data_IF_869077839544
#
_entry.id   IF_869077839544
#
_cell.length_a   1.000
_cell.length_b   1.000
_cell.length_c   1.000
_cell.angle_alpha   90.00
_cell.angle_beta   90.00
_cell.angle_gamma   90.00
#
_symmetry.space_group_name_H-M   'P 1'
#
loop_
_entity.id
_entity.type
_entity.pdbx_description
1 polymer ?
#
# COMPACT_ATOMS: atom_id res chain seq x y z
N UNK A 1 -12.60 13.34 9.82
CA UNK A 1 -12.99 13.35 8.48
C UNK A 1 -12.10 12.18 7.87
N UNK A 2 -12.63 11.09 8.08
CA UNK A 2 -11.06 9.89 8.07
C UNK A 2 -11.38 9.03 6.70
N UNK A 3 -11.45 9.49 6.11
CA UNK A 3 -11.71 8.14 4.45
C UNK A 3 -10.41 7.63 4.69
N UNK A 4 -10.23 6.43 5.12
CA UNK A 4 -9.37 5.44 5.32
C UNK A 4 -9.99 4.75 3.66
N UNK A 5 -8.76 5.72 2.69
CA UNK A 5 -9.31 4.94 1.75
C UNK A 5 -8.52 3.27 2.09
N UNK A 6 -9.55 2.30 2.45
CA UNK A 6 -8.72 1.16 2.26
C UNK A 6 -8.24 0.18 0.47
N UNK A 7 -7.33 1.02 0.18
CA UNK A 7 -7.20 0.29 -1.15
C UNK A 7 -6.41 -1.40 -0.67
N UNK A 8 -7.99 -2.30 -0.40
CA UNK A 8 -7.82 -3.49 -1.25
C UNK A 8 -7.52 -3.69 -2.75
N UNK A 9 -6.70 -3.54 -2.94
CA UNK A 9 -6.56 -4.10 -4.57
C UNK A 9 -5.10 -5.33 -4.97
N UNK A 10 -6.05 -6.22 -5.30
CA UNK A 10 -4.91 -7.54 -5.97
C UNK A 10 -4.11 -7.42 -6.43
N UNK A 11 -3.86 -6.37 -7.26
CA UNK A 11 -2.89 -6.02 -7.71
C UNK A 11 -2.03 -4.65 -7.81
N UNK A 12 -2.02 -4.56 -6.91
CA UNK A 12 -0.53 -3.48 -6.03
C UNK A 12 -0.04 -3.54 -4.70
N UNK A 13 1.10 -4.44 -5.47
CA UNK A 13 2.11 -5.36 -4.43
C UNK A 13 3.08 -4.17 -4.16
N UNK A 14 3.73 -4.25 -2.55
CA UNK A 14 4.21 -2.99 -1.98
C UNK A 14 5.77 -3.34 -3.03
N UNK A 15 6.41 -2.14 -3.41
CA UNK A 15 7.55 -2.27 -4.42
C UNK A 15 8.70 -2.45 -3.34
N UNK A 16 8.82 -2.48 -2.20
CA UNK A 16 10.04 -3.02 -1.20
C UNK A 16 9.97 -4.66 -1.39
N UNK A 17 11.44 -5.08 -2.02
CA UNK A 17 11.32 -6.46 -2.23
C UNK A 17 11.77 -6.73 -0.58
N UNK A 18 12.00 -6.21 -0.41
CA UNK A 18 12.10 -6.87 1.40
C UNK A 18 11.08 -6.52 2.35
N UNK A 19 9.27 -6.25 1.80
CA UNK A 19 8.77 -6.65 2.65
C UNK A 19 8.34 -7.73 3.00
N UNK A 20 7.33 -8.03 4.38
CA UNK A 20 6.83 -9.35 4.70
C UNK A 20 5.78 -9.87 3.83
N UNK A 21 4.78 -9.10 2.89
CA UNK A 21 3.90 -9.18 2.30
C UNK A 21 4.28 -9.63 0.52
N UNK A 22 5.94 -9.58 0.21
CA UNK A 22 6.50 -10.26 -0.86
C UNK A 22 6.80 -11.73 -0.43
N UNK A 23 6.89 -12.43 0.45
CA UNK A 23 7.54 -13.53 0.79
C UNK A 23 6.46 -14.77 1.73
N UNK A 24 5.33 -13.56 2.75
CA UNK A 24 4.22 -14.41 3.22
C UNK A 24 2.79 -14.34 2.61
N UNK A 25 2.39 -16.13 2.04
CA UNK A 25 1.28 -15.62 0.84
C UNK A 25 -0.02 -15.25 1.49
N UNK A 26 -0.14 -15.18 3.01
CA UNK A 26 -1.26 -15.48 4.19
C UNK A 26 -1.55 -13.79 4.74
N UNK A 27 0.03 -12.97 4.33
CA UNK A 27 0.23 -11.48 5.15
C UNK A 27 -0.74 -10.19 3.39
N UNK A 28 -2.01 -9.89 3.78
CA UNK A 28 -2.48 -8.95 2.64
C UNK A 28 -1.64 -7.86 3.04
N UNK A 29 -1.70 -7.35 1.44
CA UNK A 29 -1.35 -6.15 1.09
C UNK A 29 -2.17 -4.73 2.09
N UNK A 30 -1.23 -4.15 2.67
CA UNK A 30 -2.33 -2.59 3.57
C UNK A 30 -1.41 -1.62 3.25
N UNK A 31 -2.21 -0.51 2.77
CA UNK A 31 -1.45 0.55 2.80
C UNK A 31 -2.48 1.92 3.20
N UNK A 32 -2.34 3.07 3.80
CA UNK A 32 -1.85 4.26 4.26
C UNK A 32 -2.18 4.86 3.44
N UNK A 33 -3.13 5.78 3.11
CA UNK A 33 -2.92 7.37 2.26
C UNK A 33 -2.31 8.48 2.70
N UNK A 34 -1.02 8.68 2.20
CA UNK A 34 -0.03 9.98 2.96
C UNK A 34 -0.37 11.21 2.50
N UNK A 35 -1.03 11.73 0.90
CA UNK A 35 -1.36 12.42 0.18
C UNK A 35 -1.79 12.07 -1.06
N UNK A 36 -2.96 12.35 -0.74
CA UNK A 36 -4.00 12.47 -2.42
C UNK A 36 -3.53 12.80 -2.94
N UNK A 37 -3.41 14.29 -3.21
CA UNK A 37 -2.52 14.87 -4.60
C UNK A 37 -1.78 14.10 -5.16
N UNK A 38 -0.66 13.55 -5.00
CA UNK A 38 0.23 13.10 -5.37
C UNK A 38 0.00 11.67 -5.39
N UNK A 39 -0.79 11.23 -5.14
CA UNK A 39 -1.46 9.08 -4.52
C UNK A 39 -0.55 8.59 -3.81
N UNK A 40 0.36 9.61 -2.94
CA UNK A 40 1.40 8.58 -2.20
C UNK A 40 0.60 7.71 -1.10
N UNK A 41 0.96 6.51 -0.84
CA UNK A 41 0.45 5.86 0.23
C UNK A 41 1.83 5.14 0.47
N UNK A 42 1.89 4.87 2.07
CA UNK A 42 2.49 4.52 2.89
C UNK A 42 2.20 3.13 3.63
N UNK A 43 3.04 1.66 2.90
CA UNK A 43 2.43 0.66 3.38
C UNK A 43 3.21 0.02 5.05
N UNK A 44 1.56 -0.32 5.28
CA UNK A 44 1.44 -0.87 6.85
C UNK A 44 2.65 -1.66 7.61
N UNK A 45 3.82 -2.19 6.55
CA UNK A 45 4.47 -3.21 7.13
C UNK A 45 5.85 -3.01 7.00
N UNK A 46 6.16 -2.14 6.10
CA UNK A 46 7.81 -1.72 5.93
C UNK A 46 7.45 -0.38 5.89
N UNK A 47 6.80 0.78 6.01
CA UNK A 47 6.98 2.25 5.90
C UNK A 47 7.14 2.91 4.91
N UNK A 48 7.24 1.50 3.54
CA UNK A 48 7.68 2.18 2.25
C UNK A 48 6.59 3.34 1.66
N UNK A 49 7.41 3.48 0.81
CA UNK A 49 6.71 4.80 -0.10
C UNK A 49 5.96 3.88 -1.32
N UNK A 50 4.95 4.44 -1.72
CA UNK A 50 4.32 3.57 -2.89
C UNK A 50 3.18 4.70 -3.50
N UNK A 51 2.92 4.42 -5.43
CA UNK A 51 2.11 5.29 -5.59
C UNK A 51 1.08 4.23 -6.47
N UNK A 52 0.21 4.41 -6.48
CA UNK A 52 -1.01 4.02 -7.15
C UNK A 52 -1.56 4.55 -8.29
N UNK A 53 -1.77 4.04 -9.95
CA UNK A 53 -2.83 4.74 -10.36
C UNK A 53 -4.04 4.32 -10.08
N UNK A 54 -5.18 5.21 -10.38
CA UNK A 54 -6.30 4.81 -10.33
C UNK A 54 -6.88 4.64 -11.44
N UNK A 55 -7.50 3.67 -11.39
CA UNK A 55 -8.42 3.82 -12.69
C UNK A 55 -9.91 4.33 -12.82
#
# INVERSE_FOLDING_TARGET
MNKVDNIKSSENKCKNQRCITQTEKYVPQSFKLLDEKNKLYICEYCDGENTFEKF
#
